data_IF_919798848223
#
_entry.id   IF_919798848223
#
_cell.length_a   1.000
_cell.length_b   1.000
_cell.length_c   1.000
_cell.angle_alpha   90.00
_cell.angle_beta   90.00
_cell.angle_gamma   90.00
#
_symmetry.space_group_name_H-M   'P 1'
#
loop_
_entity.id
_entity.type
_entity.pdbx_description
1 polymer ?
#
# COMPACT_ATOMS: atom_id res chain seq x y z
N UNK A 1 19.93 -6.63 -5.90
CA UNK A 1 20.01 -5.41 -6.59
C UNK A 1 18.89 -4.63 -5.31
N UNK A 2 19.52 -3.07 -5.36
CA UNK A 2 18.59 -2.51 -3.84
C UNK A 2 17.52 -1.56 -4.36
N UNK A 3 16.76 -2.54 -4.56
CA UNK A 3 15.14 -1.55 -4.75
C UNK A 3 15.27 -0.20 -4.18
N UNK A 4 15.21 0.82 -4.57
CA UNK A 4 15.78 2.74 -4.26
C UNK A 4 14.25 3.10 -4.38
N UNK A 5 13.45 3.11 -2.90
CA UNK A 5 12.86 3.40 -2.55
C UNK A 5 12.53 4.99 -2.85
N UNK A 6 12.13 5.88 -3.42
CA UNK A 6 12.07 7.27 -3.51
C UNK A 6 11.13 8.03 -2.27
N UNK A 7 11.92 8.86 -1.24
CA UNK A 7 10.88 9.03 -1.03
C UNK A 7 10.82 10.71 -0.25
N UNK A 8 9.26 11.47 -0.36
CA UNK A 8 8.98 12.75 -0.79
C UNK A 8 8.07 12.85 1.15
N UNK A 9 8.47 12.99 1.74
CA UNK A 9 7.62 14.15 2.94
C UNK A 9 6.67 13.14 3.76
N UNK A 10 7.09 12.73 4.93
CA UNK A 10 5.91 12.79 6.30
C UNK A 10 5.19 11.25 6.41
N UNK A 11 6.07 10.16 6.11
CA UNK A 11 5.70 8.83 5.90
C UNK A 11 6.08 8.42 7.52
N UNK A 12 4.89 8.25 8.75
CA UNK A 12 4.59 7.71 9.65
C UNK A 12 5.32 6.50 9.52
N UNK A 13 5.99 6.24 10.74
CA UNK A 13 6.91 4.47 10.93
C UNK A 13 5.95 3.45 10.53
N UNK A 14 4.77 3.49 10.61
CA UNK A 14 3.45 2.60 10.61
C UNK A 14 3.78 2.31 8.77
N UNK A 15 3.53 3.21 8.13
CA UNK A 15 3.17 3.47 6.39
C UNK A 15 4.51 2.44 5.93
N UNK A 16 5.64 3.42 6.39
CA UNK A 16 6.81 2.46 5.96
C UNK A 16 7.27 1.23 6.08
N UNK A 17 6.43 0.95 7.28
CA UNK A 17 6.94 -0.84 7.38
C UNK A 17 5.98 -1.36 6.51
N UNK A 18 4.52 -0.78 6.47
CA UNK A 18 3.65 -1.48 5.38
C UNK A 18 4.28 -1.48 3.90
N UNK A 19 4.87 -0.30 3.06
CA UNK A 19 5.64 -0.57 2.28
C UNK A 19 6.60 -1.40 2.10
N UNK A 20 7.64 -1.04 3.12
CA UNK A 20 8.60 -2.28 3.08
C UNK A 20 8.11 -3.71 3.07
N UNK A 21 6.71 -4.18 3.66
CA UNK A 21 6.46 -5.61 3.66
C UNK A 21 5.73 -5.64 2.32
N UNK A 22 5.24 -5.13 1.13
CA UNK A 22 4.29 -5.06 0.40
C UNK A 22 5.67 -5.12 -0.38
N UNK A 23 6.68 -4.81 -0.52
CA UNK A 23 8.06 -4.68 -1.56
C UNK A 23 8.50 -5.84 -1.47
N UNK A 24 8.31 -6.66 0.29
CA UNK A 24 9.10 -8.19 0.32
C UNK A 24 8.18 -9.02 -0.16
N UNK A 25 7.13 -8.97 -0.85
CA UNK A 25 6.42 -9.77 -1.66
C UNK A 25 7.21 -10.88 -2.54
N UNK A 26 6.73 -11.87 -2.76
CA UNK A 26 7.82 -12.06 -3.60
C UNK A 26 7.22 -12.14 -4.98
N UNK A 27 5.76 -11.65 -5.44
CA UNK A 27 5.37 -11.46 -6.64
C UNK A 27 5.27 -9.95 -7.18
N UNK A 28 5.77 -9.62 -6.05
CA UNK A 28 6.19 -7.39 -6.56
C UNK A 28 7.55 -7.09 -6.99
N UNK A 29 6.93 -6.31 -7.99
CA UNK A 29 8.07 -6.09 -9.01
C UNK A 29 8.58 -4.63 -7.87
N UNK A 30 8.11 -3.53 -8.05
CA UNK A 30 7.91 -2.52 -7.04
C UNK A 30 6.75 -1.89 -6.66
N UNK A 31 6.76 -0.97 -5.49
CA UNK A 31 5.65 -0.06 -4.91
C UNK A 31 6.18 1.06 -5.03
N UNK A 32 5.10 2.25 -5.56
CA UNK A 32 4.98 3.55 -5.71
C UNK A 32 3.97 4.43 -4.93
N UNK A 33 4.44 5.02 -4.14
CA UNK A 33 3.18 5.94 -3.53
C UNK A 33 2.79 7.38 -4.66
N UNK A 34 1.68 7.27 -4.52
CA UNK A 34 1.01 8.27 -5.61
C UNK A 34 0.31 9.29 -4.67
N UNK A 35 -0.90 9.85 -4.77
CA UNK A 35 -1.63 11.42 -3.80
C UNK A 35 -1.70 11.18 -2.55
N UNK A 36 -1.20 11.62 -1.59
CA UNK A 36 -0.71 11.79 -0.29
C UNK A 36 -2.36 12.83 -0.04
N UNK A 37 -3.53 12.21 0.83
CA UNK A 37 -4.67 13.51 1.24
C UNK A 37 -4.35 13.66 2.63
N UNK A 38 -4.17 14.73 3.32
CA UNK A 38 -4.46 14.66 4.88
C UNK A 38 -5.95 14.07 4.78
N UNK A 39 -5.44 13.59 6.39
CA UNK A 39 -7.55 13.22 6.66
C UNK A 39 -7.66 14.06 8.02
N UNK A 40 -8.52 14.68 7.46
CA UNK A 40 -9.40 15.87 8.34
C UNK A 40 -10.46 14.81 9.67
N UNK A 41 -10.26 14.85 11.07
CA UNK A 41 -11.11 14.03 11.84
C UNK A 41 -10.64 12.79 12.32
N UNK A 42 -10.88 12.61 13.67
CA UNK A 42 -11.15 10.98 14.65
C UNK A 42 -11.91 9.73 13.78
N UNK A 43 -11.13 9.96 12.54
CA UNK A 43 -12.56 8.56 12.13
C UNK A 43 -11.55 6.89 12.41
N UNK A 44 -13.08 6.63 12.66
CA UNK A 44 -13.22 5.02 12.62
C UNK A 44 -11.73 3.84 12.21
N UNK A 45 -11.20 3.51 13.24
CA UNK A 45 -9.92 2.12 12.93
C UNK A 45 -10.28 1.70 10.85
N UNK A 46 -9.82 2.04 10.18
CA UNK A 46 -10.43 1.66 8.93
C UNK A 46 -9.01 0.43 8.85
N UNK A 47 -8.90 -0.67 8.30
CA UNK A 47 -7.87 -1.23 7.56
C UNK A 47 -6.71 -0.95 6.72
N UNK A 48 -5.82 -1.20 7.12
CA UNK A 48 -4.01 -0.57 6.72
C UNK A 48 -4.53 -0.32 5.22
N UNK A 49 -5.33 -0.75 4.44
CA UNK A 49 -5.51 -1.40 3.05
C UNK A 49 -7.07 -1.24 3.01
N UNK A 50 -8.08 -0.23 2.41
CA UNK A 50 -9.69 -0.26 2.16
C UNK A 50 -9.87 -0.31 0.91
N UNK A 51 -8.92 0.01 0.08
CA UNK A 51 -9.26 -0.58 -1.28
C UNK A 51 -8.13 -0.95 -2.14
N UNK A 52 -8.13 -1.88 -3.02
CA UNK A 52 -7.73 -2.63 -4.25
C UNK A 52 -8.23 -2.40 -5.21
N UNK A 53 -7.81 -2.24 -5.87
CA UNK A 53 -8.05 -2.02 -7.86
C UNK A 53 -7.01 -2.56 -8.73
N UNK A 54 -7.63 -3.94 -9.81
CA UNK A 54 -6.85 -3.98 -10.76
C UNK A 54 -6.13 -3.42 -11.74
N UNK A 55 -5.55 -3.35 -12.26
CA UNK A 55 -4.82 -2.56 -13.48
C UNK A 55 -4.19 -2.90 -14.23
N UNK A 56 -3.66 -2.57 -15.10
CA UNK A 56 -2.83 -3.33 -16.30
C UNK A 56 -1.31 -3.93 -15.96
N UNK A 57 -1.33 -3.51 -14.92
CA UNK A 57 0.61 -3.42 -14.35
C UNK A 57 0.42 -3.66 -13.12
N UNK A 58 -0.74 -3.89 -12.14
CA UNK A 58 -0.86 -4.76 -11.21
C UNK A 58 -2.19 -3.78 -10.33
N UNK A 59 -1.84 -3.68 -9.00
CA UNK A 59 -2.32 -2.96 -8.36
C UNK A 59 -2.36 -1.28 -7.85
N UNK A 60 -3.58 -0.78 -8.03
CA UNK A 60 -3.49 0.22 -6.84
C UNK A 60 -4.52 -0.05 -5.88
N UNK A 61 -3.72 0.52 -4.70
CA UNK A 61 -4.46 0.49 -3.52
C UNK A 61 -4.60 1.61 -3.04
N UNK A 62 -5.82 1.99 -1.77
CA UNK A 62 -5.65 3.27 -1.01
C UNK A 62 -5.14 2.71 0.71
N UNK A 63 -3.96 3.05 1.34
CA UNK A 63 -3.53 3.03 2.69
C UNK A 63 -4.06 4.26 3.30
N UNK A 64 -4.49 3.89 4.90
CA UNK A 64 -4.82 4.31 5.21
C UNK A 64 -3.79 4.77 6.61
N UNK A 65 -3.52 6.02 6.75
CA UNK A 65 -2.36 6.00 7.36
C UNK A 65 -2.54 6.95 8.45
N UNK A 66 -1.94 7.09 10.06
CA UNK A 66 -1.92 8.55 10.36
C UNK A 66 -2.26 9.55 10.27
N UNK A 67 -3.38 10.01 10.09
CA UNK A 67 -3.30 11.39 9.69
C UNK A 67 -3.53 11.73 8.25
N UNK A 68 -3.42 10.43 7.09
CA UNK A 68 -3.23 10.14 6.04
C UNK A 68 -3.96 9.38 5.03
N UNK A 69 -4.36 9.79 4.28
CA UNK A 69 -5.19 8.73 3.03
C UNK A 69 -4.32 8.61 1.80
N UNK A 70 -3.49 7.25 1.70
CA UNK A 70 -2.13 7.49 0.71
C UNK A 70 -2.46 6.89 -0.67
N UNK A 71 -2.80 6.79 -1.87
CA UNK A 71 -3.42 6.32 -2.73
C UNK A 71 -1.88 5.45 -3.60
N UNK A 72 -1.10 4.40 -3.39
CA UNK A 72 -0.36 3.53 -3.91
C UNK A 72 -0.71 3.02 -5.18
N UNK A 73 0.60 2.41 -5.34
CA UNK A 73 0.69 1.68 -6.80
C UNK A 73 1.57 0.64 -6.90
N UNK A 74 1.13 -0.98 -6.53
CA UNK A 74 2.03 -2.23 -6.62
C UNK A 74 1.91 -2.93 -8.24
N UNK A 75 3.16 -2.47 -8.49
CA UNK A 75 3.05 -3.55 -9.74
C UNK A 75 3.99 -4.78 -10.02
N UNK A 76 3.32 -5.52 -10.70
CA UNK A 76 3.18 -7.20 -10.25
C UNK A 76 2.59 -7.54 -11.65
N UNK A 77 3.12 -8.41 -12.02
CA UNK A 77 2.10 -9.49 -13.23
C UNK A 77 1.58 -10.60 -12.36
N UNK A 78 1.37 -11.08 -11.35
CA UNK A 78 0.22 -11.41 -10.78
C UNK A 78 -0.74 -10.51 -9.64
N UNK A 79 -1.46 -9.83 -9.88
CA UNK A 79 -2.18 -8.99 -9.05
C UNK A 79 -3.07 -10.00 -8.47
N UNK A 80 -3.41 -10.84 -8.40
CA UNK A 80 -4.66 -12.03 -7.66
C UNK A 80 -3.85 -12.29 -6.52
N UNK A 81 -2.92 -13.31 -6.81
CA UNK A 81 -1.65 -13.74 -5.83
C UNK A 81 -1.29 -12.54 -5.01
N UNK A 82 -0.95 -11.62 -5.31
CA UNK A 82 -1.02 -10.00 -4.49
C UNK A 82 -1.74 -9.72 -3.51
N UNK A 83 -2.86 -9.60 -4.22
CA UNK A 83 -3.54 -9.39 -3.05
C UNK A 83 -4.51 -10.18 -2.09
N UNK A 84 -4.64 -11.58 -2.60
CA UNK A 84 -4.58 -12.78 -1.89
C UNK A 84 -3.54 -12.69 -0.63
N UNK A 85 -2.26 -12.29 -1.11
CA UNK A 85 -1.39 -11.82 0.31
C UNK A 85 -1.50 -10.76 0.99
N UNK A 86 -1.84 -9.90 0.34
CA UNK A 86 -2.33 -8.91 1.20
C UNK A 86 -3.53 -8.87 2.69
N UNK A 87 -4.51 -9.69 1.53
CA UNK A 87 -5.50 -10.45 2.46
C UNK A 87 -5.45 -11.54 3.84
N UNK A 88 -4.42 -12.27 3.31
CA UNK A 88 -3.58 -13.56 4.77
C UNK A 88 -3.04 -12.84 5.49
N UNK A 89 -2.42 -11.49 5.27
CA UNK A 89 -1.81 -10.77 6.16
C UNK A 89 -2.59 -9.72 7.35
N UNK A 90 -3.81 -9.81 6.98
CA UNK A 90 -4.92 -8.80 7.59
C UNK A 90 -4.77 -7.42 7.14
N UNK A 91 -4.19 -6.96 6.16
CA UNK A 91 -4.20 -5.47 5.35
C UNK A 91 -5.31 -5.11 5.07
N UNK A 92 -5.82 -5.81 4.03
CA UNK A 92 -7.22 -5.64 3.93
C UNK A 92 -8.34 -5.93 4.91
N UNK A 93 -9.47 -5.20 4.57
CA UNK A 93 -11.14 -5.69 5.17
C UNK A 93 -11.45 -6.24 3.65
N UNK A 94 -11.81 -7.64 3.52
CA UNK A 94 -12.35 -8.76 2.88
C UNK A 94 -13.76 -8.64 3.11
#
# INVERSE_FOLDING_TARGET
MARKTHHKHSSTKGLRRLLDSLAALEDVHSVATGRVKPRMGSGRPVAAISKVRHTKSGLSITINADGAIIDAYVVTDRPDAVEQAMGDHGWTQS
#
